data_IF_621214579152
#
_entry.id   IF_621214579152
#
_cell.length_a   1.000
_cell.length_b   1.000
_cell.length_c   1.000
_cell.angle_alpha   90.00
_cell.angle_beta   90.00
_cell.angle_gamma   90.00
#
_symmetry.space_group_name_H-M   'P 1'
#
loop_
_entity.id
_entity.type
_entity.pdbx_description
1 polymer ?
#
# COMPACT_ATOMS: atom_id res chain seq x y z
N UNK A 1 -19.58 -7.88 -9.30
CA UNK A 1 -19.44 -7.97 -7.83
C UNK A 1 -18.80 -6.40 -7.13
N UNK A 2 -19.45 -6.23 -6.09
CA UNK A 2 -19.15 -4.55 -5.50
C UNK A 2 -17.92 -5.18 -5.25
N UNK A 3 -16.69 -3.90 -5.47
CA UNK A 3 -15.69 -4.00 -5.51
C UNK A 3 -15.50 -4.08 -3.82
N UNK A 4 -14.13 -4.48 -3.46
CA UNK A 4 -13.86 -4.29 -1.62
C UNK A 4 -13.16 -3.82 -1.10
N UNK A 5 -12.02 -3.17 -2.41
CA UNK A 5 -10.85 -2.34 -2.30
C UNK A 5 -10.60 -1.68 -3.74
N UNK A 6 -10.77 -0.38 -3.57
CA UNK A 6 -10.33 0.63 -4.52
C UNK A 6 -8.71 1.33 -4.00
N UNK A 7 -8.02 1.44 -5.07
CA UNK A 7 -6.69 2.05 -5.45
C UNK A 7 -6.99 3.59 -5.74
N UNK A 8 -6.56 4.67 -5.17
CA UNK A 8 -6.68 6.00 -5.96
C UNK A 8 -5.83 6.54 -6.09
N UNK A 9 -5.35 7.03 -7.09
CA UNK A 9 -4.13 7.92 -7.09
C UNK A 9 -3.64 9.47 -7.30
N UNK A 10 -2.61 10.23 -7.16
CA UNK A 10 -2.95 11.44 -7.24
C UNK A 10 -3.37 12.11 -8.29
N UNK A 11 -3.98 11.59 -9.34
CA UNK A 11 -4.68 12.12 -10.40
C UNK A 11 -6.94 12.20 -10.06
N UNK A 12 -7.12 11.33 -8.89
CA UNK A 12 -8.43 11.36 -8.35
C UNK A 12 -8.74 12.56 -8.01
N UNK A 13 -7.45 13.07 -7.62
CA UNK A 13 -7.73 14.77 -6.87
C UNK A 13 -8.58 15.27 -7.19
N UNK A 14 -8.66 15.68 -8.94
CA UNK A 14 -9.73 16.01 -9.31
C UNK A 14 -11.10 15.97 -9.37
N UNK A 15 -11.22 14.36 -9.27
CA UNK A 15 -12.98 14.16 -9.08
C UNK A 15 -13.71 14.90 -8.21
N UNK A 16 -14.45 15.45 -8.52
CA UNK A 16 -15.75 16.27 -7.06
C UNK A 16 -16.22 15.92 -6.47
N UNK A 17 -16.72 14.42 -6.43
CA UNK A 17 -17.16 13.90 -5.32
C UNK A 17 -16.15 12.73 -4.69
N UNK A 18 -14.58 12.70 -4.79
CA UNK A 18 -14.53 12.04 -4.15
C UNK A 18 -13.95 11.61 -2.84
N UNK A 19 -14.37 12.97 -2.05
CA UNK A 19 -14.33 12.57 -0.36
C UNK A 19 -15.74 11.98 0.01
N UNK A 20 -17.02 12.14 -0.59
CA UNK A 20 -18.08 11.31 -1.37
C UNK A 20 -17.85 10.07 -0.83
N UNK A 21 -17.06 9.75 -1.91
CA UNK A 21 -16.76 8.25 -2.51
C UNK A 21 -16.24 7.54 -1.28
N UNK A 22 -15.10 7.69 -1.19
CA UNK A 22 -14.29 7.47 -0.37
C UNK A 22 -15.40 7.27 0.48
N UNK A 23 -15.79 7.93 1.82
CA UNK A 23 -16.79 7.97 2.61
C UNK A 23 -17.77 6.96 2.76
N UNK A 24 -18.36 6.78 1.64
CA UNK A 24 -19.78 5.80 1.65
C UNK A 24 -18.80 4.48 1.47
N UNK A 25 -17.27 4.14 0.79
CA UNK A 25 -16.80 2.98 0.56
C UNK A 25 -16.28 2.66 2.09
N UNK A 26 -15.49 3.08 2.50
CA UNK A 26 -15.31 2.98 4.45
C UNK A 26 -16.41 2.35 4.71
N UNK A 27 -17.67 3.11 5.00
CA UNK A 27 -18.70 3.36 5.58
C UNK A 27 -19.72 1.91 5.38
N UNK A 28 -19.95 1.49 4.32
CA UNK A 28 -20.07 0.42 3.61
C UNK A 28 -19.24 -1.02 4.01
N UNK A 29 -18.11 -0.88 4.61
CA UNK A 29 -17.27 -2.23 5.09
C UNK A 29 -16.14 -2.24 4.32
N UNK A 30 -16.02 -1.34 2.80
CA UNK A 30 -15.16 -1.84 2.11
C UNK A 30 -13.59 -0.71 2.52
N UNK A 31 -12.71 -1.30 1.55
CA UNK A 31 -11.49 -0.56 2.16
C UNK A 31 -11.16 0.69 0.86
N UNK A 32 -10.22 1.10 0.89
CA UNK A 32 -9.57 2.45 0.20
C UNK A 32 -8.33 2.29 0.28
N UNK A 33 -7.71 2.07 -0.88
CA UNK A 33 -6.41 2.54 -0.77
C UNK A 33 -5.96 3.57 -1.41
N UNK A 34 -5.32 5.11 -0.84
CA UNK A 34 -4.67 6.29 -1.15
C UNK A 34 -2.69 6.02 -1.25
N UNK A 35 -2.96 6.59 -2.60
CA UNK A 35 -0.94 6.87 -2.54
C UNK A 35 -1.12 8.37 -1.93
N UNK A 36 0.23 8.18 -1.52
CA UNK A 36 1.03 9.02 -0.92
C UNK A 36 1.23 10.42 -1.69
N UNK A 37 1.38 10.19 -3.30
CA UNK A 37 0.89 11.26 -4.07
C UNK A 37 -0.73 11.79 -3.60
N UNK A 38 -1.63 10.86 -3.74
CA UNK A 38 -3.02 11.58 -3.57
C UNK A 38 -2.56 12.47 -2.42
N UNK A 39 -2.63 11.76 -1.13
CA UNK A 39 -2.33 12.25 0.59
C UNK A 39 -1.69 13.86 0.28
N UNK A 40 -0.57 13.91 -0.44
CA UNK A 40 -0.36 15.10 -0.45
C UNK A 40 -0.84 16.63 -1.83
N UNK A 41 -1.90 15.59 -2.66
CA UNK A 41 -2.75 16.39 -3.57
C UNK A 41 -3.65 17.39 -2.73
N UNK A 42 -4.15 16.56 -1.39
CA UNK A 42 -5.07 16.73 -0.57
C UNK A 42 -4.84 16.59 0.51
N UNK A 43 -4.40 17.04 1.21
CA UNK A 43 -4.12 16.85 2.57
C UNK A 43 -5.35 17.13 3.78
N UNK A 44 -5.83 18.43 3.52
CA UNK A 44 -6.60 18.71 4.22
C UNK A 44 -8.03 18.05 4.04
N UNK A 45 -8.57 17.59 3.00
CA UNK A 45 -9.39 16.56 2.76
C UNK A 45 -9.40 15.36 3.50
N UNK A 46 -8.60 14.70 3.14
CA UNK A 46 -7.64 13.61 3.90
C UNK A 46 -7.74 13.41 5.42
N UNK A 47 -7.30 14.82 6.14
CA UNK A 47 -7.45 14.71 7.72
C UNK A 47 -8.84 15.01 8.09
N UNK A 48 -9.83 15.06 7.03
CA UNK A 48 -11.29 14.81 7.63
C UNK A 48 -10.99 12.98 8.37
N UNK A 49 -10.62 12.54 7.86
CA UNK A 49 -11.11 10.83 8.14
C UNK A 49 -9.80 10.46 9.06
N UNK A 50 -8.54 11.11 8.73
CA UNK A 50 -7.04 10.38 9.47
C UNK A 50 -6.29 11.44 9.55
N UNK A 51 -5.60 12.00 10.71
CA UNK A 51 -4.97 13.00 10.40
C UNK A 51 -3.24 12.41 9.92
N UNK A 52 -3.07 12.72 8.82
CA UNK A 52 -1.89 12.31 8.05
C UNK A 52 -1.17 12.83 7.27
N UNK A 53 0.10 13.29 7.22
CA UNK A 53 0.45 14.69 6.25
C UNK A 53 1.61 13.80 5.64
N UNK A 54 2.04 13.96 4.46
CA UNK A 54 2.96 13.72 3.96
C UNK A 54 3.98 15.48 4.36
N UNK A 55 5.37 15.12 4.71
CA UNK A 55 6.41 15.82 4.47
C UNK A 55 7.66 16.08 3.99
N UNK A 56 8.27 17.38 3.89
CA UNK A 56 9.51 16.95 2.96
C UNK A 56 10.61 16.52 2.96
N UNK A 57 10.57 15.67 4.50
CA UNK A 57 11.57 14.53 4.42
C UNK A 57 11.63 13.40 3.69
N UNK A 58 12.50 12.74 3.39
CA UNK A 58 12.71 11.27 2.31
C UNK A 58 13.84 10.67 3.41
N UNK A 59 14.08 9.30 3.63
CA UNK A 59 14.94 8.86 3.79
C UNK A 59 15.50 7.46 2.83
N UNK A 60 16.46 7.27 2.85
CA UNK A 60 17.34 6.61 2.11
C UNK A 60 17.51 5.15 3.32
N UNK A 61 16.52 4.15 2.23
CA UNK A 61 16.42 2.73 3.46
C UNK A 61 16.60 1.63 2.58
N UNK A 62 17.23 0.71 3.30
CA UNK A 62 16.99 -0.73 2.57
C UNK A 62 16.60 -1.83 3.65
N UNK A 63 15.80 -1.51 4.87
CA UNK A 63 15.65 -1.79 5.75
C UNK A 63 13.86 -2.30 5.68
N UNK A 64 12.99 -3.38 5.70
CA UNK A 64 11.93 -3.07 5.83
C UNK A 64 11.16 -3.76 7.16
N UNK A 65 12.09 -3.13 8.37
CA UNK A 65 11.70 -3.83 9.36
C UNK A 65 11.94 -5.35 9.73
N UNK A 66 10.75 -5.69 10.31
CA UNK A 66 10.65 -7.38 10.21
C UNK A 66 10.92 -8.26 9.25
N UNK A 67 11.03 -7.62 7.95
CA UNK A 67 11.03 -8.47 6.50
C UNK A 67 12.36 -8.05 6.05
N UNK A 68 13.51 -7.61 6.39
CA UNK A 68 14.84 -7.59 6.60
C UNK A 68 15.16 -7.00 5.35
N UNK A 69 16.60 -6.61 4.79
CA UNK A 69 16.95 -5.58 3.92
C UNK A 69 16.69 -5.68 1.93
N UNK A 70 16.10 -5.06 1.68
CA UNK A 70 15.99 -4.77 0.11
C UNK A 70 16.86 -4.81 -0.60
N UNK A 71 18.54 -5.38 0.20
CA UNK A 71 19.32 -4.93 -1.29
C UNK A 71 19.53 -3.79 -1.58
N UNK A 72 19.03 -2.98 -1.99
CA UNK A 72 19.56 -1.44 -2.31
C UNK A 72 18.65 -0.54 -1.47
N UNK A 73 19.54 0.53 -1.55
CA UNK A 73 18.82 1.79 -1.15
C UNK A 73 17.77 2.62 -1.47
N UNK A 74 16.68 2.80 -1.59
CA UNK A 74 15.30 3.33 -1.69
C UNK A 74 15.11 4.64 -1.05
N UNK A 75 14.87 5.56 -2.02
CA UNK A 75 14.45 7.29 -1.05
C UNK A 75 13.05 6.77 -0.83
N UNK A 76 12.07 6.76 0.27
CA UNK A 76 11.50 6.88 0.92
C UNK A 76 10.58 8.19 1.03
N UNK A 77 10.14 8.64 0.76
CA UNK A 77 9.16 9.64 1.62
C UNK A 77 8.86 9.48 2.88
N UNK A 78 8.54 10.94 3.51
CA UNK A 78 7.86 10.46 4.94
C UNK A 78 6.86 10.41 4.71
N UNK A 79 5.85 9.62 5.73
CA UNK A 79 4.41 10.19 5.83
C UNK A 79 4.36 10.27 7.44
N UNK A 80 4.27 11.26 8.34
CA UNK A 80 3.62 11.37 9.16
C UNK A 80 2.62 10.85 10.02
N UNK A 81 2.23 10.23 11.08
CA UNK A 81 0.90 9.61 11.43
C UNK A 81 0.98 9.37 12.97
N UNK A 82 -0.54 9.64 13.43
CA UNK A 82 -0.46 9.53 15.43
C UNK A 82 -0.72 8.20 14.98
N UNK A 83 -0.17 7.11 16.32
CA UNK A 83 -0.62 6.24 16.53
C UNK A 83 -1.79 5.63 17.00
N UNK A 84 -2.62 6.57 17.53
CA UNK A 84 -4.36 6.52 17.64
C UNK A 84 -4.87 6.25 16.97
N UNK A 85 -4.40 6.33 15.61
CA UNK A 85 -5.68 6.92 14.45
C UNK A 85 -4.68 6.02 13.26
N UNK A 86 -3.95 5.84 12.97
CA UNK A 86 -3.19 4.60 12.49
C UNK A 86 -1.69 4.19 12.71
N UNK A 87 -1.46 2.58 11.84
CA UNK A 87 -0.41 1.80 12.22
C UNK A 87 0.37 1.31 10.66
N UNK A 88 1.50 0.90 11.27
CA UNK A 88 2.40 0.42 10.20
C UNK A 88 1.41 -1.31 9.69
N UNK A 89 1.57 -1.26 8.50
CA UNK A 89 1.38 -2.58 8.10
C UNK A 89 2.92 -2.57 7.41
N UNK A 90 3.44 -1.77 6.94
CA UNK A 90 5.01 -2.34 6.32
C UNK A 90 5.87 -0.93 6.58
N UNK A 91 6.54 -0.97 7.24
CA UNK A 91 7.31 0.02 7.34
C UNK A 91 8.93 -0.47 6.99
N UNK A 92 9.79 1.06 6.55
CA UNK A 92 10.97 0.94 6.19
C UNK A 92 11.76 2.00 6.83
N UNK A 93 13.12 1.67 7.07
CA UNK A 93 13.61 2.32 8.09
C UNK A 93 13.87 1.94 9.88
N UNK A 94 14.26 2.31 10.71
CA UNK A 94 14.19 1.93 12.02
C UNK A 94 13.96 3.19 12.64
N UNK A 95 12.90 2.93 13.33
CA UNK A 95 12.52 4.10 13.82
C UNK A 95 13.70 5.15 14.79
N UNK A 96 14.08 6.23 14.59
CA UNK A 96 14.54 6.91 15.69
C UNK A 96 14.14 6.90 16.61
N UNK A 97 15.40 6.69 17.80
CA UNK A 97 14.87 6.34 19.61
C UNK A 97 13.89 7.69 19.62
N UNK A 98 12.87 7.39 20.48
CA UNK A 98 12.12 8.89 20.58
C UNK A 98 11.27 9.83 19.87
N UNK A 99 11.19 9.88 18.60
CA UNK A 99 10.73 10.26 17.49
C UNK A 99 9.53 9.54 16.70
N UNK A 100 8.11 10.42 16.41
CA UNK A 100 7.11 9.91 16.30
C UNK A 100 7.41 9.42 14.99
N UNK A 101 7.05 8.24 14.00
CA UNK A 101 7.23 7.96 13.01
C UNK A 101 8.59 7.49 12.18
N UNK A 102 8.79 5.84 11.95
CA UNK A 102 9.32 5.80 10.83
C UNK A 102 9.16 6.34 9.36
N UNK A 103 9.32 5.47 8.87
CA UNK A 103 9.08 5.81 6.97
C UNK A 103 8.17 4.88 6.53
N UNK A 104 6.76 4.68 6.55
CA UNK A 104 5.84 3.77 6.72
C UNK A 104 5.65 3.19 4.98
N UNK A 105 6.22 2.10 4.80
CA UNK A 105 5.63 2.22 2.96
C UNK A 105 3.58 2.02 2.74
N UNK A 106 3.75 0.74 3.97
CA UNK A 106 1.44 1.17 4.33
C UNK A 106 1.37 1.29 5.71
N UNK A 107 0.74 2.25 5.81
CA UNK A 107 -0.23 2.61 6.86
C UNK A 107 -1.86 2.11 6.84
N UNK A 108 -2.48 1.97 7.91
CA UNK A 108 -3.78 1.47 8.00
C UNK A 108 -4.37 2.55 8.88
N UNK A 109 -5.59 3.15 8.69
CA UNK A 109 -6.25 3.92 9.43
C UNK A 109 -7.90 3.19 9.56
N UNK A 110 -8.57 2.68 10.83
CA UNK A 110 -9.75 2.22 10.48
C UNK A 110 -10.69 3.30 10.38
N UNK A 111 -11.77 3.38 9.97
CA UNK A 111 -13.22 4.10 9.48
C UNK A 111 -14.36 3.53 9.59
N UNK A 112 -15.44 3.99 10.38
CA UNK A 112 -16.49 3.17 10.69
C UNK A 112 -16.13 1.80 10.22
N UNK A 113 -16.70 1.08 9.30
CA UNK A 113 -16.50 0.04 9.58
C UNK A 113 -15.67 -0.88 8.35
N UNK A 114 -14.68 0.39 7.15
CA UNK A 114 -13.93 0.16 6.24
C UNK A 114 -12.47 0.56 7.10
N UNK A 115 -11.20 0.56 5.85
CA UNK A 115 -10.17 0.84 6.20
C UNK A 115 -9.22 1.71 5.10
N UNK A 116 -9.07 2.63 5.57
CA UNK A 116 -8.28 3.68 4.74
C UNK A 116 -6.56 2.99 4.73
N UNK A 117 -6.20 2.51 3.79
CA UNK A 117 -5.03 2.20 3.77
C UNK A 117 -3.79 3.52 2.73
N UNK A 118 -3.05 3.84 3.27
CA UNK A 118 -1.87 4.68 2.65
C UNK A 118 -0.70 4.25 2.34
N UNK A 119 -0.91 4.10 0.79
CA UNK A 119 0.89 3.49 0.31
C UNK A 119 1.64 4.71 0.28
N UNK A 120 2.57 4.47 0.24
CA UNK A 120 3.61 4.91 -0.07
C UNK A 120 4.53 4.78 -1.26
N UNK A 121 4.62 5.75 -1.69
CA UNK A 121 5.11 5.51 -3.50
C UNK A 121 6.55 6.72 -3.18
N UNK A 122 8.09 5.51 -3.46
CA UNK A 122 8.87 6.45 -3.69
C UNK A 122 8.96 7.13 -5.08
N UNK A 123 10.11 7.91 -4.77
CA UNK A 123 10.17 8.96 -6.09
C UNK A 123 10.73 8.58 -7.23
N UNK A 124 10.88 7.94 -7.00
CA UNK A 124 11.32 6.38 -8.74
C UNK A 124 10.15 5.40 -8.05
N UNK A 125 9.40 5.13 -9.07
CA UNK A 125 8.20 4.11 -9.41
C UNK A 125 9.11 2.70 -9.49
N UNK A 126 10.34 3.27 -10.24
CA UNK A 126 10.87 1.62 -10.89
C UNK A 126 11.22 1.49 -9.46
N UNK A 127 11.45 1.62 -8.10
CA UNK A 127 11.88 1.49 -7.05
C UNK A 127 10.78 0.41 -6.37
N UNK A 128 9.55 0.55 -6.93
CA UNK A 128 8.73 -0.36 -6.24
C UNK A 128 8.86 -1.90 -6.71
N UNK A 129 9.75 -2.02 -7.56
CA UNK A 129 10.70 -3.30 -8.11
C UNK A 129 11.15 -4.06 -7.02
N UNK A 130 12.00 -2.77 -5.97
CA UNK A 130 12.96 -2.91 -5.27
C UNK A 130 12.43 -2.96 -3.60
N UNK A 131 11.09 -3.26 -3.60
CA UNK A 131 10.66 -4.33 -2.46
C UNK A 131 10.90 -5.32 -1.86
N UNK A 132 11.02 -5.63 -0.56
CA UNK A 132 11.14 -7.24 -0.87
C UNK A 132 9.85 -7.79 -0.88
N UNK A 133 10.24 -9.37 -1.11
CA UNK A 133 8.92 -9.95 -1.38
C UNK A 133 7.56 -10.24 -0.22
N UNK A 134 8.44 -10.09 1.04
CA UNK A 134 6.92 -9.95 2.54
C UNK A 134 6.32 -8.80 2.14
N UNK A 135 7.36 -7.60 1.72
CA UNK A 135 6.38 -6.35 1.69
C UNK A 135 5.48 -6.29 0.81
N UNK A 136 5.92 -6.44 -0.61
CA UNK A 136 5.14 -6.56 -1.88
C UNK A 136 3.79 -7.84 -1.44
N UNK A 137 4.32 -8.72 -0.89
CA UNK A 137 3.08 -9.43 -0.77
C UNK A 137 2.24 -8.90 0.81
N UNK A 138 2.21 -8.58 1.75
CA UNK A 138 1.28 -7.74 2.07
C UNK A 138 0.39 -6.70 1.50
N UNK A 139 1.09 -5.88 0.63
CA UNK A 139 0.49 -5.21 -0.53
C UNK A 139 -0.26 -5.52 -1.19
N UNK A 140 -0.38 -6.90 -1.98
CA UNK A 140 -1.00 -7.59 -3.00
C UNK A 140 -1.97 -8.12 -1.74
N UNK A 141 -2.08 -8.44 -0.81
CA UNK A 141 -3.05 -9.13 0.16
C UNK A 141 -3.89 -8.36 0.57
N UNK A 142 -4.19 -7.23 0.62
CA UNK A 142 -5.11 -6.20 0.81
C UNK A 142 -5.04 -5.85 -0.97
N UNK A 143 -4.51 -5.44 -1.89
CA UNK A 143 -5.13 -5.06 -3.08
C UNK A 143 -6.29 -6.20 -3.68
N UNK A 144 -5.44 -7.40 -3.54
CA UNK A 144 -6.67 -8.95 -4.04
C UNK A 144 -7.72 -8.98 -2.99
N UNK A 145 -8.50 -8.27 -1.66
CA UNK A 145 -9.41 -8.84 -0.96
C UNK A 145 -10.60 -9.35 -2.10
N UNK A 146 -10.92 -8.59 -2.94
CA UNK A 146 -11.50 -8.89 -3.79
C UNK A 146 -11.66 -10.63 -4.89
N UNK A 147 -10.97 -11.04 -4.64
CA UNK A 147 -10.28 -12.01 -5.09
C UNK A 147 -10.30 -13.12 -4.56
N UNK A 148 -10.56 -14.29 -4.45
CA UNK A 148 -10.71 -15.78 -3.43
C UNK A 148 -9.31 -16.00 -3.91
N UNK A 149 -8.43 -15.61 -4.37
CA UNK A 149 -6.77 -15.68 -4.39
C UNK A 149 -5.47 -14.68 -4.69
N UNK A 150 -4.85 -14.95 -4.15
CA UNK A 150 -3.72 -14.16 -4.52
C UNK A 150 -2.21 -14.21 -4.53
N UNK A 151 -1.40 -13.92 -4.72
CA UNK A 151 0.21 -14.79 -5.31
C UNK A 151 1.29 -13.93 -4.28
N UNK A 152 1.67 -15.06 -3.39
CA UNK A 152 3.11 -14.78 -2.86
C UNK A 152 3.72 -14.60 -3.82
N UNK A 153 4.70 -13.84 -3.98
CA UNK A 153 6.02 -13.87 -5.00
C UNK A 153 7.24 -12.36 -5.10
N UNK A 154 8.16 -12.62 -5.39
CA UNK A 154 9.24 -11.56 -5.95
C UNK A 154 8.59 -10.56 -6.61
N UNK A 155 9.21 -9.31 -6.69
CA UNK A 155 8.54 -8.05 -8.02
C UNK A 155 8.71 -8.71 -8.72
N UNK A 156 7.92 -8.14 -9.88
CA UNK A 156 7.81 -8.91 -11.50
C UNK A 156 7.18 -10.27 -11.63
N UNK A 157 6.42 -10.60 -11.00
CA UNK A 157 5.49 -11.46 -11.22
C UNK A 157 4.82 -11.22 -11.15
N UNK A 158 3.29 -11.38 -12.14
CA UNK A 158 1.74 -11.17 -12.58
C UNK A 158 0.91 -12.32 -12.26
N UNK A 159 0.00 -12.33 -11.49
CA UNK A 159 -1.58 -12.66 -11.48
C UNK A 159 -2.50 -12.53 -12.22
N UNK A 160 -3.33 -13.35 -13.14
CA UNK A 160 -3.91 -12.66 -13.93
C UNK A 160 -5.41 -14.08 -13.88
N UNK A 161 -5.96 -13.40 -13.54
CA UNK A 161 -7.03 -14.32 -12.69
C UNK A 161 -8.31 -14.46 -13.71
N UNK A 162 -9.11 -15.49 -14.46
CA UNK A 162 -9.95 -15.37 -14.95
C UNK A 162 -10.92 -16.02 -14.88
N UNK A 163 -12.55 -15.00 -15.41
CA UNK A 163 -14.05 -15.68 -15.15
C UNK A 163 -14.45 -17.45 -14.68
N UNK A 164 -13.29 -17.76 -15.80
CA UNK A 164 -13.62 -19.40 -16.24
C UNK A 164 -12.70 -20.51 -15.09
N UNK A 165 -12.56 -19.55 -13.85
CA UNK A 165 -11.26 -19.78 -12.80
C UNK A 165 -9.66 -20.60 -13.49
N UNK A 166 -9.31 -19.92 -14.75
CA UNK A 166 -7.79 -20.02 -15.01
C UNK A 166 -6.89 -19.35 -14.42
N UNK A 167 -6.02 -19.34 -13.88
CA UNK A 167 -5.21 -18.55 -13.33
C UNK A 167 -3.76 -18.21 -14.54
N UNK A 168 -3.48 -17.94 -14.88
CA UNK A 168 -2.14 -17.17 -15.57
C UNK A 168 -1.13 -16.62 -14.16
N UNK A 169 -0.36 -17.42 -13.95
CA UNK A 169 1.21 -16.81 -13.37
C UNK A 169 2.10 -16.51 -14.00
N UNK A 170 2.44 -15.06 -14.66
CA UNK A 170 3.59 -14.71 -15.51
C UNK A 170 5.32 -14.11 -14.93
N UNK A 171 6.08 -14.44 -15.08
CA UNK A 171 7.67 -14.23 -14.48
C UNK A 171 8.34 -13.00 -15.36
N UNK A 172 8.29 -11.91 -15.11
CA UNK A 172 8.82 -11.07 -16.17
C UNK A 172 10.54 -11.04 -15.76
N UNK A 173 10.74 -11.85 -14.71
CA UNK A 173 12.21 -11.76 -14.25
C UNK A 173 12.79 -12.48 -15.34
N UNK A 174 14.51 -12.20 -15.26
CA UNK A 174 15.45 -13.51 -16.54
C UNK A 174 15.15 -14.68 -15.94
N UNK A 175 14.83 -14.70 -14.47
CA UNK A 175 15.56 -16.13 -13.70
C UNK A 175 14.39 -16.95 -13.09
N UNK A 176 14.24 -18.19 -13.08
CA UNK A 176 13.18 -18.78 -12.24
C UNK A 176 13.03 -18.16 -10.82
N UNK A 177 11.98 -18.23 -10.58
CA UNK A 177 11.59 -17.36 -9.19
C UNK A 177 10.19 -18.36 -8.40
N UNK A 178 10.38 -18.59 -7.33
CA UNK A 178 9.68 -19.48 -6.03
C UNK A 178 8.34 -18.42 -6.34
N UNK A 179 7.12 -18.90 -6.35
CA UNK A 179 5.59 -18.62 -6.56
C UNK A 179 5.06 -19.49 -5.65
N UNK A 180 3.71 -18.51 -4.75
CA UNK A 180 3.06 -19.57 -3.92
C UNK A 180 1.35 -18.95 -4.22
N UNK A 181 0.56 -19.49 -4.93
CA UNK A 181 -0.87 -19.04 -5.35
C UNK A 181 -1.22 -19.44 -3.30
N UNK A 182 -2.08 -18.63 -3.10
CA UNK A 182 -2.83 -18.85 -1.92
C UNK A 182 -4.32 -18.79 -2.44
N UNK A 183 -5.32 -19.67 -2.00
CA UNK A 183 -6.68 -19.62 -2.18
C UNK A 183 -7.11 -19.50 -0.59
N UNK A 184 -8.51 -18.72 -0.30
CA UNK A 184 -8.85 -18.40 0.64
C UNK A 184 -10.00 -20.03 0.35
N UNK A 185 -9.73 -20.99 1.31
CA UNK A 185 -10.63 -21.73 1.15
C UNK A 185 -11.92 -21.66 2.45
#
# INVERSE_FOLDING_TARGET
KDQQVVLLTAQAAQAPELMTDIRKQLQSGRDVVITSGLLKAIPEKIAEIVELRCTDLKALVNDFGRYGQAGRDLLIPQVQYYTNDAWEVVSAGRPLTGGVSGYPILLRAPYAAGNLYVLTIPDDMGNLYDFPAKALNEIRRIMSRDMDVYLEAPSKVGLFVYDNKTLVVENFNDEPVEVRIVTDD
#
